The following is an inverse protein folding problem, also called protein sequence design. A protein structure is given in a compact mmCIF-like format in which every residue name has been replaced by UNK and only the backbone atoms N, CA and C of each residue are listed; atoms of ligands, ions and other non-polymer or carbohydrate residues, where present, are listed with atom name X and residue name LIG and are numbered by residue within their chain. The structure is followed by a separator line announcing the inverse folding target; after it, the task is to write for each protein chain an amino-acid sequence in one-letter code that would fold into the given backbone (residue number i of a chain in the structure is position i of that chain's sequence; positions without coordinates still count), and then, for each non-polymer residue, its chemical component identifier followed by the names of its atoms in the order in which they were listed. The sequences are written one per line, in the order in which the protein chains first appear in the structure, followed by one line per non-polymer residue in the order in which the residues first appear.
data_IF_757879211618
#
_entry.id   IF_757879211618
#
_cell.length_a   1.000
_cell.length_b   1.000
_cell.length_c   1.000
_cell.angle_alpha   90.00
_cell.angle_beta   90.00
_cell.angle_gamma   90.00
#
_symmetry.space_group_name_H-M   'P 1'
#
loop_
_entity.id
_entity.type
_entity.pdbx_description
1 polymer ?
#
# COMPACT_ATOMS: atom_id res chain seq x y z
N UNK A 1 -26.20 -5.94 -18.10
CA UNK A 1 -25.21 -7.70 -18.21
C UNK A 1 -25.28 -7.51 -16.45
N UNK A 2 -25.42 -9.08 -15.95
CA UNK A 2 -25.80 -9.11 -14.64
C UNK A 2 -24.15 -8.91 -13.81
N UNK A 3 -24.02 -7.40 -12.87
CA UNK A 3 -22.84 -7.25 -12.40
C UNK A 3 -23.32 -8.52 -11.17
N UNK A 4 -22.90 -9.76 -11.33
CA UNK A 4 -22.43 -10.66 -10.38
C UNK A 4 -21.38 -10.57 -9.91
N UNK A 5 -20.98 -9.77 -9.13
CA UNK A 5 -19.14 -9.85 -8.47
C UNK A 5 -18.98 -10.94 -7.58
N UNK A 6 -20.21 -11.29 -6.94
CA UNK A 6 -19.98 -12.14 -5.71
C UNK A 6 -20.17 -13.99 -7.11
N UNK A 7 -19.17 -14.68 -6.27
CA UNK A 7 -19.07 -16.00 -7.00
C UNK A 7 -18.71 -17.26 -6.07
N UNK A 8 -19.75 -18.25 -5.89
CA UNK A 8 -19.46 -19.79 -4.87
C UNK A 8 -18.45 -20.40 -5.36
N UNK A 9 -16.86 -20.06 -5.35
CA UNK A 9 -16.09 -21.75 -5.72
C UNK A 9 -16.36 -22.54 -4.26
N UNK A 10 -16.81 -23.46 -4.10
CA UNK A 10 -17.12 -24.58 -3.60
C UNK A 10 -17.51 -24.23 -2.48
N UNK A 11 -16.25 -24.11 -1.44
CA UNK A 11 -17.11 -23.89 0.40
C UNK A 11 -16.92 -22.44 0.13
N UNK A 12 -15.87 -22.04 -0.84
CA UNK A 12 -15.76 -20.50 -0.20
C UNK A 12 -16.57 -19.26 -1.04
N UNK A 13 -17.23 -18.40 -0.44
CA UNK A 13 -17.43 -16.98 -1.10
C UNK A 13 -16.52 -16.22 -1.88
N UNK A 14 -16.27 -15.37 -2.87
CA UNK A 14 -15.05 -14.77 -3.66
C UNK A 14 -16.00 -13.40 -4.09
N UNK A 15 -15.63 -12.30 -3.67
CA UNK A 15 -16.00 -11.01 -3.82
C UNK A 15 -14.81 -10.62 -5.40
N UNK A 16 -15.46 -10.36 -6.57
CA UNK A 16 -14.20 -10.44 -7.32
C UNK A 16 -13.05 -9.00 -7.33
N UNK A 17 -13.62 -8.23 -6.44
CA UNK A 17 -13.31 -7.12 -6.56
C UNK A 17 -11.94 -7.08 -4.81
N UNK A 18 -12.49 -7.62 -4.03
CA UNK A 18 -11.65 -7.87 -3.07
C UNK A 18 -10.34 -9.37 -3.28
N UNK A 19 -9.79 -9.19 -2.52
CA UNK A 19 -8.17 -10.36 -2.28
C UNK A 19 -8.77 -11.67 -1.33
N UNK A 20 -9.99 -11.51 -0.66
CA UNK A 20 -10.39 -12.31 0.20
C UNK A 20 -11.40 -13.51 0.20
N UNK A 21 -11.12 -14.50 0.43
CA UNK A 21 -12.09 -15.83 0.17
C UNK A 21 -12.76 -15.81 1.42
N UNK A 22 -14.51 -15.60 1.49
CA UNK A 22 -14.57 -15.77 2.61
C UNK A 22 -15.61 -17.35 2.58
N UNK A 23 -15.49 -17.88 4.00
CA UNK A 23 -16.02 -19.05 4.01
C UNK A 23 -17.90 -19.02 3.66
N UNK A 24 -18.10 -20.18 2.77
CA UNK A 24 -19.88 -20.05 2.48
C UNK A 24 -20.83 -20.29 3.71
N UNK A 25 -21.52 -19.96 3.89
CA UNK A 25 -22.22 -20.61 5.02
C UNK A 25 -23.00 -21.74 4.16
N UNK A 26 -23.48 -21.93 3.17
CA UNK A 26 -23.89 -22.81 2.32
C UNK A 26 -23.96 -24.25 3.00
N UNK A 27 -22.99 -24.85 3.47
CA UNK A 27 -22.09 -26.48 3.76
C UNK A 27 -22.54 -26.95 5.08
N UNK A 28 -23.54 -26.10 5.84
CA UNK A 28 -24.22 -26.77 6.89
C UNK A 28 -23.60 -26.66 8.41
N UNK A 29 -22.54 -26.16 8.22
CA UNK A 29 -21.47 -26.76 9.30
C UNK A 29 -20.53 -24.96 9.69
N UNK A 30 -20.67 -24.31 10.40
CA UNK A 30 -19.98 -22.60 10.40
C UNK A 30 -18.34 -23.57 11.43
N UNK A 31 -17.80 -24.14 10.62
CA UNK A 31 -16.05 -24.06 10.97
C UNK A 31 -15.71 -23.32 10.84
N UNK A 32 -15.19 -22.12 11.94
CA UNK A 32 -14.65 -21.06 11.86
C UNK A 32 -13.10 -21.40 10.91
N UNK A 33 -13.66 -21.33 9.48
CA UNK A 33 -12.79 -20.82 8.74
C UNK A 33 -12.50 -19.50 7.99
N UNK A 34 -11.18 -19.77 8.62
CA UNK A 34 -10.23 -17.96 8.67
C UNK A 34 -10.76 -17.83 6.99
N UNK A 35 -10.99 -15.91 7.24
CA UNK A 35 -10.77 -15.43 5.48
C UNK A 35 -9.52 -15.94 5.17
N UNK A 36 -9.50 -16.53 4.14
CA UNK A 36 -8.59 -16.78 2.94
C UNK A 36 -7.93 -15.50 1.98
N UNK A 37 -6.48 -15.28 2.06
CA UNK A 37 -6.19 -13.64 1.73
C UNK A 37 -5.35 -14.53 0.12
N UNK A 38 -5.87 -14.00 -1.11
CA UNK A 38 -5.08 -14.62 -2.53
C UNK A 38 -4.11 -13.43 -2.38
N UNK A 39 -3.33 -14.33 -3.43
CA UNK A 39 -2.38 -13.52 -3.92
C UNK A 39 -2.61 -12.45 -5.09
N UNK A 40 -1.84 -11.06 -5.39
CA UNK A 40 -2.19 -10.85 -6.83
C UNK A 40 -2.40 -11.38 -8.04
N UNK A 41 -1.62 -12.34 -8.43
CA UNK A 41 -1.54 -13.28 -9.16
C UNK A 41 -2.74 -14.25 -9.61
N UNK A 42 -3.16 -14.55 -8.10
CA UNK A 42 -4.06 -15.91 -8.03
C UNK A 42 -5.81 -15.32 -7.82
N UNK A 43 -5.49 -13.59 -7.61
CA UNK A 43 -6.39 -12.79 -8.03
C UNK A 43 -7.05 -12.74 -9.19
N UNK A 44 -5.67 -12.30 -10.09
CA UNK A 44 -5.39 -12.11 -11.64
C UNK A 44 -5.97 -13.42 -12.34
N UNK A 45 -5.63 -14.56 -12.13
CA UNK A 45 -6.39 -15.76 -12.82
C UNK A 45 -7.68 -15.82 -12.36
N UNK A 46 -8.20 -16.01 -11.66
CA UNK A 46 -9.50 -15.98 -11.23
C UNK A 46 -10.38 -15.33 -11.95
N UNK A 47 -9.41 -14.20 -11.61
CA UNK A 47 -10.48 -12.90 -12.73
C UNK A 47 -10.76 -13.20 -13.94
N UNK A 48 -9.18 -13.68 -14.64
CA UNK A 48 -9.68 -14.39 -16.58
C UNK A 48 -10.11 -15.47 -16.56
N UNK A 49 -10.28 -16.19 -15.60
CA UNK A 49 -11.03 -17.41 -15.80
C UNK A 49 -12.61 -17.11 -15.11
N UNK A 50 -13.10 -16.05 -14.90
CA UNK A 50 -14.42 -15.74 -14.61
C UNK A 50 -14.88 -14.93 -15.87
N UNK A 51 -14.42 -14.04 -16.50
CA UNK A 51 -14.47 -13.16 -17.51
C UNK A 51 -14.39 -13.90 -19.02
N UNK A 52 -13.81 -15.03 -18.61
CA UNK A 52 -13.82 -16.29 -19.91
C UNK A 52 -14.79 -16.93 -19.34
N UNK A 53 -15.51 -17.40 -18.63
CA UNK A 53 -17.01 -18.09 -18.17
C UNK A 53 -17.69 -18.26 -19.27
N UNK A 54 -18.13 -19.56 -19.23
CA UNK A 54 -18.80 -20.01 -20.13
C UNK A 54 -17.63 -20.69 -21.39
N UNK A 55 -16.54 -20.41 -21.09
CA UNK A 55 -15.44 -21.30 -22.65
C UNK A 55 -14.30 -21.35 -22.00
N UNK A 56 -13.59 -22.33 -22.50
CA UNK A 56 -12.20 -23.00 -22.03
C UNK A 56 -11.34 -21.48 -22.23
N UNK A 57 -10.72 -20.87 -21.11
CA UNK A 57 -9.23 -20.13 -21.96
C UNK A 57 -8.08 -20.74 -22.06
N UNK A 58 -7.03 -20.68 -23.09
CA UNK A 58 -5.69 -20.90 -23.22
C UNK A 58 -4.69 -20.55 -22.29
N UNK A 59 -3.67 -21.44 -22.35
CA UNK A 59 -2.79 -20.91 -21.28
C UNK A 59 -1.83 -19.99 -22.03
N UNK A 60 -1.79 -19.83 -22.96
CA UNK A 60 -1.37 -18.58 -24.05
C UNK A 60 -1.56 -17.62 -23.51
N UNK A 61 -3.30 -17.55 -23.52
CA UNK A 61 -4.23 -16.36 -22.88
C UNK A 61 -3.85 -16.00 -21.59
N UNK A 62 -4.09 -17.02 -20.53
CA UNK A 62 -3.86 -16.76 -19.36
C UNK A 62 -2.64 -16.36 -18.81
N UNK A 63 -1.98 -16.90 -19.76
CA UNK A 63 -0.46 -15.96 -19.46
C UNK A 63 -0.02 -14.79 -19.50
N UNK A 64 -0.71 -14.44 -20.51
CA UNK A 64 -0.85 -12.97 -21.41
C UNK A 64 -1.81 -11.96 -20.59
N UNK A 65 -2.64 -12.56 -20.31
CA UNK A 65 -3.35 -11.64 -18.90
C UNK A 65 -3.18 -11.90 -17.61
N UNK A 66 -2.04 -12.51 -17.04
CA UNK A 66 -1.62 -12.54 -15.83
C UNK A 66 -0.48 -11.93 -15.43
N UNK A 67 0.42 -12.14 -16.41
CA UNK A 67 2.04 -11.84 -16.74
C UNK A 67 2.36 -10.87 -17.87
N UNK A 68 1.35 -10.50 -18.84
CA UNK A 68 1.54 -9.71 -19.51
C UNK A 68 2.18 -10.02 -20.92
N UNK A 69 3.47 -9.55 -21.46
CA UNK A 69 4.25 -9.70 -22.08
C UNK A 69 6.02 -10.51 -21.73
N UNK A 70 5.74 -10.30 -19.97
CA UNK A 70 6.47 -11.34 -19.48
C UNK A 70 7.52 -12.51 -19.93
N UNK A 71 8.51 -13.05 -20.41
CA UNK A 71 8.53 -14.10 -20.41
C UNK A 71 8.99 -15.15 -19.40
N UNK A 72 7.68 -15.95 -19.07
CA UNK A 72 7.60 -16.99 -17.88
C UNK A 72 7.83 -18.50 -18.34
N UNK A 73 8.54 -19.14 -17.71
CA UNK A 73 8.79 -20.49 -17.85
C UNK A 73 6.73 -21.34 -18.14
N UNK A 74 7.26 -22.05 -18.68
CA UNK A 74 6.12 -23.17 -18.60
C UNK A 74 5.31 -23.30 -17.70
N UNK A 75 6.44 -23.91 -16.59
CA UNK A 75 5.80 -24.55 -15.72
C UNK A 75 5.05 -23.35 -14.20
N UNK A 76 5.18 -22.09 -14.86
CA UNK A 76 4.75 -20.95 -13.94
C UNK A 76 3.36 -20.92 -14.27
N UNK A 77 2.77 -21.51 -14.97
CA UNK A 77 1.26 -21.08 -14.77
C UNK A 77 0.52 -22.37 -14.31
N UNK A 78 0.91 -24.14 -14.67
CA UNK A 78 0.66 -25.02 -13.67
C UNK A 78 0.89 -24.61 -11.96
N UNK A 79 2.26 -24.44 -11.72
CA UNK A 79 2.36 -23.78 -10.41
C UNK A 79 1.18 -23.39 -9.57
N UNK A 80 1.16 -22.11 -10.52
CA UNK A 80 -0.06 -20.91 -10.22
C UNK A 80 -1.40 -21.28 -10.14
N UNK A 81 -1.67 -22.71 -10.75
CA UNK A 81 -3.15 -23.31 -10.76
C UNK A 81 -3.28 -24.63 -9.50
N UNK A 82 -1.97 -24.95 -9.66
CA UNK A 82 -1.80 -25.55 -8.32
C UNK A 82 -1.74 -24.81 -6.93
N UNK A 83 -0.98 -24.13 -6.73
CA UNK A 83 -1.37 -23.01 -5.85
C UNK A 83 -2.43 -22.10 -4.99
N UNK A 84 -3.33 -22.07 -6.36
CA UNK A 84 -4.12 -21.43 -6.34
C UNK A 84 -5.63 -22.97 -5.72
N UNK A 85 -5.25 -23.93 -6.45
CA UNK A 85 -6.45 -25.23 -5.82
C UNK A 85 -6.09 -25.78 -4.41
N UNK A 86 -4.74 -25.03 -3.78
CA UNK A 86 -4.71 -25.38 -2.36
C UNK A 86 -5.18 -24.36 -1.36
N UNK A 87 -5.50 -23.11 -1.88
CA UNK A 87 -6.61 -21.76 -1.63
C UNK A 87 -7.29 -22.03 -1.44
N UNK A 88 -8.09 -22.60 -2.47
CA UNK A 88 -9.22 -22.78 -2.50
C UNK A 88 -10.02 -24.25 -1.66
N UNK A 89 -9.18 -24.98 -1.64
CA UNK A 89 -9.08 -26.52 -1.21
C UNK A 89 -9.71 -27.20 -2.09
N UNK A 90 -9.48 -27.19 -3.45
CA UNK A 90 -10.16 -27.56 -4.67
C UNK A 90 -9.46 -29.36 -4.71
N UNK A 91 -9.36 -30.06 -3.57
CA UNK A 91 -8.53 -31.56 -3.89
C UNK A 91 -9.26 -32.15 -4.63
N UNK A 92 -10.62 -32.02 -4.95
CA UNK A 92 -11.45 -32.73 -6.09
C UNK A 92 -11.34 -32.29 -7.53
N UNK A 93 -10.61 -31.33 -7.58
CA UNK A 93 -10.13 -30.36 -9.23
C UNK A 93 -11.97 -30.32 -9.74
N UNK A 94 -12.91 -29.85 -8.88
CA UNK A 94 -14.19 -29.12 -8.98
C UNK A 94 -14.38 -27.66 -9.41
N UNK A 95 -13.59 -27.64 -8.72
CA UNK A 95 -13.67 -25.79 -9.07
C UNK A 95 -12.64 -25.31 -10.73
N UNK A 96 -11.39 -25.46 -10.28
CA UNK A 96 -10.51 -25.46 -11.04
C UNK A 96 -10.31 -26.61 -12.70
N UNK A 97 -11.08 -26.55 -13.60
CA UNK A 97 -11.30 -28.09 -14.34
C UNK A 97 -10.27 -27.87 -15.49
N UNK A 98 -9.30 -28.80 -15.89
CA UNK A 98 -8.23 -28.88 -16.61
C UNK A 98 -8.84 -29.31 -18.39
N UNK A 99 -8.69 -28.71 -19.17
CA UNK A 99 -9.38 -29.40 -20.88
C UNK A 99 -7.41 -29.83 -21.08
N UNK A 100 -7.80 -30.97 -21.30
CA UNK A 100 -6.62 -31.28 -22.01
C UNK A 100 -6.61 -31.26 -23.32
N UNK A 101 -4.78 -30.27 -23.56
CA UNK A 101 -4.61 -29.81 -25.20
C UNK A 101 -5.07 -28.50 -25.23
N UNK A 102 -6.34 -28.05 -24.48
CA UNK A 102 -7.11 -26.67 -24.72
C UNK A 102 -6.66 -25.76 -23.31
N UNK A 103 -6.60 -26.30 -22.34
CA UNK A 103 -6.37 -24.80 -21.50
C UNK A 103 -7.30 -25.02 -20.09
N UNK A 104 -7.30 -24.45 -19.48
CA UNK A 104 -8.34 -24.32 -18.25
C UNK A 104 -9.59 -23.20 -18.19
N UNK A 105 -10.88 -24.11 -16.79
CA UNK A 105 -11.99 -23.09 -16.89
C UNK A 105 -12.62 -23.25 -15.47
N UNK A 106 -13.18 -22.44 -14.98
CA UNK A 106 -13.23 -22.25 -13.78
C UNK A 106 -15.00 -22.73 -13.38
N UNK A 107 -15.25 -23.56 -13.05
CA UNK A 107 -16.80 -24.05 -12.36
C UNK A 107 -16.85 -23.10 -11.40
N UNK A 108 -18.12 -22.23 -11.16
CA UNK A 108 -18.65 -21.83 -10.25
C UNK A 108 -20.07 -21.24 -10.31
N UNK A 109 -20.72 -21.69 -9.35
CA UNK A 109 -22.27 -20.44 -9.03
C UNK A 109 -22.20 -19.32 -9.03
N UNK A 110 -22.53 -18.49 -9.77
CA UNK A 110 -23.18 -17.05 -8.75
C UNK A 110 -24.24 -17.37 -7.67
N UNK A 111 -23.89 -16.84 -6.74
CA UNK A 111 -24.87 -16.61 -5.55
C UNK A 111 -25.93 -15.75 -5.78
N UNK A 112 -27.02 -16.69 -6.46
CA UNK A 112 -28.83 -16.45 -6.95
C UNK A 112 -28.89 -15.06 -5.80
N UNK A 113 -28.85 -14.32 -6.04
CA UNK A 113 -30.20 -13.11 -5.05
C UNK A 113 -31.51 -13.73 -4.85
N UNK A 114 -32.09 -14.32 -4.11
CA UNK A 114 -32.99 -14.58 -3.74
C UNK A 114 -34.40 -14.51 -4.34
N UNK A 115 -35.33 -14.64 -4.76
CA UNK A 115 -36.14 -14.39 -5.76
C UNK A 115 -37.45 -13.38 -4.10
N UNK A 116 -37.41 -12.16 -4.34
CA UNK A 116 -38.30 -11.68 -3.67
C UNK A 116 -39.51 -11.28 -4.45
N UNK A 117 -40.46 -12.18 -3.79
CA UNK A 117 -42.11 -11.53 -3.96
C UNK A 117 -42.42 -10.22 -3.40
N UNK A 118 -42.73 -9.22 -4.38
CA UNK A 118 -43.04 -7.92 -4.04
C UNK A 118 -44.72 -8.28 -3.92
N UNK A 119 -45.53 -7.44 -3.35
CA UNK A 119 -45.43 -6.45 -2.24
C UNK A 119 -47.04 -6.31 -1.24
N UNK A 120 -46.57 -6.00 0.23
CA UNK A 120 -47.71 -5.22 0.59
C UNK A 120 -46.98 -4.89 1.60
N UNK A 121 -47.01 -3.10 1.37
CA UNK A 121 -47.82 -2.13 2.19
C UNK A 121 -46.70 -1.49 3.74
N UNK A 122 -46.61 -0.53 3.90
CA UNK A 122 -46.25 0.37 5.02
C UNK A 122 -45.27 -0.39 6.40
N UNK A 123 -44.58 0.34 6.94
CA UNK A 123 -43.94 1.77 6.62
C UNK A 123 -42.72 1.87 7.04
N UNK A 124 -42.24 3.29 6.63
CA UNK A 124 -40.44 3.88 6.81
C UNK A 124 -40.52 3.53 8.26
N UNK A 125 -39.06 2.83 9.20
CA UNK A 125 -37.95 3.40 9.76
C UNK A 125 -36.85 2.70 9.31
N UNK A 126 -36.27 3.59 9.36
CA UNK A 126 -34.79 4.05 8.70
C UNK A 126 -33.72 3.09 9.88
N UNK A 127 -33.03 1.90 9.35
CA UNK A 127 -31.75 1.05 9.87
C UNK A 127 -30.51 1.24 8.93
N UNK A 128 -29.56 2.28 9.11
CA UNK A 128 -28.67 2.04 8.09
C UNK A 128 -27.45 0.87 8.32
N UNK A 129 -27.20 0.13 7.14
CA UNK A 129 -26.38 -1.06 6.74
C UNK A 129 -24.79 -0.62 7.26
N UNK A 130 -24.96 -1.48 8.07
CA UNK A 130 -23.30 -1.74 8.28
C UNK A 130 -22.20 -1.69 7.29
N UNK A 131 -22.53 -1.05 6.21
CA UNK A 131 -20.94 -1.21 5.18
C UNK A 131 -19.64 -1.20 6.59
N UNK A 132 -19.21 -1.93 6.03
CA UNK A 132 -17.39 -1.75 7.15
C UNK A 132 -17.13 -0.69 6.92
N UNK A 133 -17.47 -0.10 7.90
CA UNK A 133 -16.79 1.55 7.84
C UNK A 133 -15.63 1.61 7.64
N UNK A 134 -14.90 1.95 6.43
CA UNK A 134 -13.10 2.47 6.00
C UNK A 134 -13.07 3.33 7.23
N UNK A 135 -12.37 3.54 8.35
CA UNK A 135 -12.52 3.66 9.29
C UNK A 135 -12.16 5.62 8.73
N UNK A 136 -12.85 6.28 8.25
CA UNK A 136 -12.27 7.52 7.42
C UNK A 136 -11.77 8.53 8.53
N UNK A 137 -11.56 8.17 9.79
CA UNK A 137 -10.88 8.85 10.98
C UNK A 137 -9.04 7.50 11.01
N UNK A 138 -9.30 6.83 10.63
CA UNK A 138 -7.69 5.89 10.25
C UNK A 138 -6.85 6.77 8.97
N UNK A 139 -8.12 7.11 7.83
CA UNK A 139 -7.33 7.33 6.57
C UNK A 139 -6.94 9.18 7.37
N UNK A 140 -7.90 9.88 7.74
CA UNK A 140 -7.49 11.44 8.39
C UNK A 140 -6.13 11.21 9.29
N UNK A 141 -6.13 10.23 9.78
CA UNK A 141 -5.34 9.61 10.68
C UNK A 141 -4.00 9.70 10.41
N UNK A 142 -3.72 9.28 8.99
CA UNK A 142 -2.48 8.72 8.66
C UNK A 142 -2.51 9.91 7.56
N UNK A 143 -3.27 10.75 7.01
CA UNK A 143 -3.29 12.23 6.26
C UNK A 143 -2.45 13.03 7.36
N UNK A 144 -2.71 13.37 8.48
CA UNK A 144 -2.12 14.26 9.41
C UNK A 144 -1.07 13.70 9.95
N UNK A 145 -0.39 12.52 10.07
CA UNK A 145 0.58 12.13 10.18
C UNK A 145 1.62 12.68 9.60
N UNK A 146 1.21 12.56 7.85
CA UNK A 146 2.15 12.59 6.66
C UNK A 146 2.04 14.16 6.64
N UNK A 147 0.70 14.74 6.13
CA UNK A 147 1.27 16.14 6.46
C UNK A 147 2.12 17.17 7.59
N UNK A 148 1.82 16.28 8.19
CA UNK A 148 2.80 17.00 10.01
C UNK A 148 4.31 16.64 9.71
N UNK A 149 4.50 15.48 9.38
CA UNK A 149 5.90 14.88 8.84
C UNK A 149 6.33 15.72 7.60
N UNK A 150 5.58 16.26 6.81
CA UNK A 150 6.11 17.25 5.03
C UNK A 150 6.54 18.22 5.80
N UNK A 151 5.39 18.85 6.78
CA UNK A 151 5.92 20.61 7.27
C UNK A 151 6.94 20.59 8.04
N UNK A 152 7.47 19.58 9.00
CA UNK A 152 8.59 19.06 9.65
C UNK A 152 9.65 19.69 9.09
N UNK A 153 9.89 18.36 7.89
CA UNK A 153 11.28 18.52 6.87
C UNK A 153 11.27 20.03 6.01
N UNK A 154 10.07 19.98 5.92
CA UNK A 154 10.23 21.59 5.10
C UNK A 154 10.73 22.63 5.81
N UNK A 155 10.35 22.61 7.35
CA UNK A 155 10.84 23.45 8.33
C UNK A 155 12.37 23.19 8.52
N UNK A 156 13.04 22.19 8.83
CA UNK A 156 14.15 21.71 9.15
C UNK A 156 14.98 22.05 7.82
N UNK A 157 14.45 22.07 6.60
CA UNK A 157 15.11 22.40 5.37
C UNK A 157 15.16 24.23 5.44
N UNK A 158 13.99 24.74 5.56
CA UNK A 158 14.13 26.13 5.78
C UNK A 158 15.04 27.00 6.43
N UNK A 159 15.24 25.93 7.63
CA UNK A 159 16.17 26.38 8.81
C UNK A 159 17.50 25.98 8.46
N UNK A 160 17.53 25.30 7.78
CA UNK A 160 18.99 25.22 7.19
C UNK A 160 19.62 26.19 5.95
N UNK A 161 18.81 26.35 4.98
CA UNK A 161 18.88 27.45 4.20
C UNK A 161 19.04 29.07 5.05
N UNK A 162 18.50 29.46 5.80
CA UNK A 162 18.17 30.41 6.68
C UNK A 162 19.77 30.17 7.50
N UNK A 163 20.24 29.09 8.25
CA UNK A 163 21.55 29.34 8.96
C UNK A 163 22.50 29.53 7.60
N UNK A 164 22.14 28.55 6.29
CA UNK A 164 23.68 28.80 5.59
C UNK A 164 23.67 29.85 4.84
N UNK A 165 22.59 31.30 4.34
CA UNK A 165 22.92 32.27 4.05
C UNK A 165 23.31 33.04 5.38
N UNK A 166 23.15 32.97 6.79
CA UNK A 166 24.15 34.17 7.68
C UNK A 166 25.51 32.99 7.62
N UNK A 167 25.46 32.21 7.40
CA UNK A 167 27.07 31.70 7.60
C UNK A 167 27.90 31.76 6.28
N UNK A 168 26.98 32.74 4.76
CA UNK A 168 27.62 33.18 3.75
C UNK A 168 28.19 34.76 4.04
N UNK A 169 27.21 35.30 4.92
CA UNK A 169 27.41 36.61 5.14
C UNK A 169 28.41 36.83 5.92
N UNK A 170 28.63 35.62 6.97
CA UNK A 170 29.90 35.75 7.84
C UNK A 170 31.24 35.67 7.25
N UNK A 171 31.44 34.94 5.93
CA UNK A 171 32.57 34.74 5.44
C UNK A 171 32.79 35.57 4.33
N UNK A 172 31.45 36.19 4.29
CA UNK A 172 32.28 37.73 3.06
C UNK A 172 32.05 38.67 4.23
N UNK A 173 31.88 38.92 5.05
CA UNK A 173 32.68 39.92 6.24
C UNK A 173 33.72 40.06 6.52
N UNK A 174 33.81 41.33 6.22
CA UNK A 174 35.55 41.51 6.50
C UNK A 174 36.23 41.88 7.73
N UNK A 175 37.34 41.57 8.08
CA UNK A 175 37.68 41.33 9.24
C UNK A 175 38.26 42.25 9.43
N UNK A 176 37.85 42.09 11.30
CA UNK A 176 37.76 43.09 12.45
C UNK A 176 39.00 44.01 12.47
N UNK A 177 39.06 45.18 12.14
CA UNK A 177 39.99 45.89 11.56
C UNK A 177 41.39 46.54 12.73
N UNK A 178 40.97 46.22 13.36
CA UNK A 178 41.55 46.12 14.49
C UNK A 178 41.97 45.13 15.47
N UNK A 179 42.19 43.96 14.81
CA UNK A 179 42.83 42.30 14.80
C UNK A 179 44.38 42.34 14.62
N UNK A 180 45.04 41.94 15.47
CA UNK A 180 46.15 41.41 15.46
C UNK A 180 46.60 39.92 15.72
N UNK A 181 47.46 39.48 14.82
CA UNK A 181 47.74 37.54 15.02
C UNK A 181 49.09 38.31 15.42
N UNK A 182 49.31 37.66 16.38
CA UNK A 182 50.81 37.48 17.39
C UNK A 182 51.30 35.85 16.23
N UNK A 183 52.96 36.32 16.23
CA UNK A 183 53.42 34.93 15.52
C UNK A 183 52.94 33.55 16.19
N UNK A 184 52.54 33.67 17.92
CA UNK A 184 52.47 32.63 19.03
C UNK A 184 50.65 31.81 18.69
N UNK A 185 50.49 32.45 17.36
CA UNK A 185 48.59 31.90 17.05
C UNK A 185 47.35 32.90 17.83
N UNK A 186 48.54 33.45 18.90
CA UNK A 186 46.89 34.65 19.87
C UNK A 186 46.54 35.88 19.13
N UNK A 187 45.07 35.73 19.09
CA UNK A 187 44.51 36.89 18.35
C UNK A 187 44.38 38.04 19.50
N UNK A 188 44.72 39.21 19.52
CA UNK A 188 44.51 40.14 19.73
C UNK A 188 43.32 41.06 19.12
N UNK A 189 42.38 41.93 19.70
CA UNK A 189 41.58 42.68 19.03
C UNK A 189 41.31 44.31 20.45
N UNK A 190 41.23 44.99 19.39
CA UNK A 190 41.09 46.28 20.31
C UNK A 190 39.64 46.63 20.28
N UNK A 191 38.54 46.76 21.48
CA UNK A 191 36.99 47.32 21.30
C UNK A 191 37.28 48.08 22.50
N UNK A 192 36.54 49.70 21.82
CA UNK A 192 36.45 50.23 22.70
C UNK A 192 37.83 50.99 22.95
N UNK A 193 38.61 50.78 22.62
CA UNK A 193 40.14 51.50 23.40
C UNK A 193 40.63 50.54 24.39
N UNK A 194 40.25 49.30 24.71
CA UNK A 194 40.96 48.21 25.29
C UNK A 194 41.32 46.79 24.61
N UNK A 195 41.96 46.47 24.96
CA UNK A 195 42.80 45.42 24.31
C UNK A 195 42.04 44.23 24.91
N UNK A 196 41.70 43.52 23.89
CA UNK A 196 41.17 41.70 24.54
C UNK A 196 41.78 40.69 23.48
N UNK A 197 41.75 39.60 24.46
CA UNK A 197 42.67 38.38 24.15
C UNK A 197 41.14 37.50 23.53
N UNK A 198 41.93 37.05 22.18
CA UNK A 198 40.49 35.95 21.75
C UNK A 198 40.89 34.74 21.70
N UNK A 199 40.46 33.47 22.45
CA UNK A 199 40.77 32.21 22.69
C UNK A 199 39.98 31.33 21.99
N UNK A 200 40.51 30.89 20.39
CA UNK A 200 39.66 30.39 19.66
C UNK A 200 39.34 28.96 19.96
N UNK A 201 39.86 28.22 20.66
CA UNK A 201 39.33 26.71 21.81
C UNK A 201 38.41 26.95 22.70
N UNK A 202 38.08 27.98 23.01
CA UNK A 202 36.96 28.10 24.12
C UNK A 202 35.61 29.22 23.47
N UNK A 203 36.02 29.86 22.23
CA UNK A 203 35.59 30.88 21.69
C UNK A 203 34.71 31.85 22.98
N UNK A 204 35.95 32.13 23.48
CA UNK A 204 35.90 33.15 24.70
C UNK A 204 36.70 34.21 23.86
N UNK A 205 36.05 35.68 24.42
CA UNK A 205 36.78 37.10 24.56
C UNK A 205 37.43 37.41 25.70
N UNK A 206 38.42 37.44 26.06
CA UNK A 206 38.78 38.20 27.22
C UNK A 206 39.28 39.39 27.24
N UNK A 207 38.40 40.77 27.95
CA UNK A 207 39.22 42.03 28.14
C UNK A 207 39.49 42.60 29.50
N UNK A 208 40.74 42.62 29.79
CA UNK A 208 40.80 43.01 31.05
C UNK A 208 40.55 44.20 31.59
#
# INVERSE_FOLDING_TARGET
MKNNNRIVLGKFTWDRTTHYLQPSPLNGKAEEQETVKLTNKQKALLNCLVDAYSNTISNKEIIQQVWGYEHISQESLPQLINRTRRTLEDNDKTILVNTPGVGYSLSFEFALEEPVPLPKAKSEELAPRLVGKQNSKVWNVIFAITLFATLFNIWETARALYYQHDFEQVLKAEPYPEMNRSKDGTITLTIDNHECIYHKDQLLLECP
#
